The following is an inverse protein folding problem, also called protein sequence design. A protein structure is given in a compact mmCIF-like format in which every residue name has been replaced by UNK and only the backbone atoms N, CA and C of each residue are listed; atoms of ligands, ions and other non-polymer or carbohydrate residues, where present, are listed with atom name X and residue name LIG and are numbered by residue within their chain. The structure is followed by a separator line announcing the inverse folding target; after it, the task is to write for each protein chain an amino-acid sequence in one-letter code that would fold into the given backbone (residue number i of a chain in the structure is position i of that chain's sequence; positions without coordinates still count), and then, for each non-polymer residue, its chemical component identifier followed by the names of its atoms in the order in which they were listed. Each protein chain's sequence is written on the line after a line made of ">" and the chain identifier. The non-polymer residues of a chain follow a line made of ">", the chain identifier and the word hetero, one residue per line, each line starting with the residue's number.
data_IF_471980496802
#
_entry.id   IF_471980496802
#
_cell.length_a   1.000
_cell.length_b   1.000
_cell.length_c   1.000
_cell.angle_alpha   90.00
_cell.angle_beta   90.00
_cell.angle_gamma   90.00
#
_symmetry.space_group_name_H-M   'P 1'
#
loop_
_entity.id
_entity.type
_entity.pdbx_description
1 polymer ?
#
# COMPACT_ATOMS: atom_id res chain seq x y z
N UNK A 1 -10.73 17.09 -52.04
CA UNK A 1 -11.90 17.38 -51.24
C UNK A 1 -11.67 16.96 -50.50
N UNK A 2 -11.15 17.45 -49.06
CA UNK A 2 -10.90 17.08 -47.78
C UNK A 2 -12.12 17.47 -47.26
N UNK A 3 -12.50 16.83 -46.31
CA UNK A 3 -13.83 17.07 -45.14
C UNK A 3 -13.24 17.74 -44.25
N UNK A 4 -13.39 18.80 -43.54
CA UNK A 4 -12.98 19.80 -43.02
C UNK A 4 -13.34 19.39 -41.50
N UNK A 5 -12.64 19.52 -40.47
CA UNK A 5 -13.13 19.10 -39.28
C UNK A 5 -14.60 19.24 -38.76
N UNK A 6 -15.21 18.72 -38.27
CA UNK A 6 -16.98 18.85 -37.66
C UNK A 6 -16.38 18.62 -36.15
N UNK A 7 -16.54 19.87 -35.71
CA UNK A 7 -17.24 20.03 -34.21
C UNK A 7 -18.57 18.90 -33.77
N UNK A 8 -17.71 18.35 -32.37
CA UNK A 8 -18.29 17.10 -31.90
C UNK A 8 -19.81 17.50 -31.25
N UNK A 9 -21.19 17.53 -31.44
CA UNK A 9 -22.28 17.99 -30.43
C UNK A 9 -21.90 17.61 -29.50
N UNK A 10 -22.11 18.39 -28.54
CA UNK A 10 -22.47 18.43 -27.06
C UNK A 10 -23.75 18.15 -26.73
N UNK A 11 -23.39 16.45 -26.86
CA UNK A 11 -25.06 15.32 -26.44
C UNK A 11 -24.49 14.67 -24.90
N UNK A 12 -25.53 13.47 -24.61
CA UNK A 12 -25.25 12.94 -23.80
C UNK A 12 -24.16 11.81 -23.72
N UNK A 13 -23.37 11.89 -25.04
CA UNK A 13 -22.39 10.69 -25.20
C UNK A 13 -21.05 11.44 -24.58
N UNK A 14 -21.03 12.61 -24.36
CA UNK A 14 -20.13 13.38 -23.54
C UNK A 14 -20.16 13.30 -21.67
N UNK A 15 -21.27 12.50 -21.18
CA UNK A 15 -21.54 13.06 -20.20
C UNK A 15 -20.21 11.75 -19.39
N UNK A 16 -20.43 10.85 -19.43
CA UNK A 16 -18.96 10.06 -19.19
C UNK A 16 -17.70 10.90 -19.06
N UNK A 17 -17.39 11.32 -20.41
CA UNK A 17 -16.13 12.10 -20.35
C UNK A 17 -15.93 13.46 -19.02
N UNK A 18 -17.57 14.19 -19.26
CA UNK A 18 -17.44 15.25 -18.62
C UNK A 18 -17.09 14.48 -16.91
N UNK A 19 -17.57 13.63 -16.76
CA UNK A 19 -17.85 12.55 -14.75
C UNK A 19 -15.87 12.58 -14.76
N UNK A 20 -15.39 12.03 -16.03
CA UNK A 20 -14.25 12.00 -15.66
C UNK A 20 -13.02 13.10 -15.46
N UNK A 21 -13.42 14.09 -16.29
CA UNK A 21 -12.99 15.36 -16.10
C UNK A 21 -12.92 16.04 -14.04
N UNK A 22 -14.61 16.20 -13.83
CA UNK A 22 -14.94 16.25 -12.46
C UNK A 22 -13.85 15.40 -11.18
N UNK A 23 -13.71 14.08 -12.02
CA UNK A 23 -13.10 12.89 -10.84
C UNK A 23 -11.36 13.34 -11.35
N UNK A 24 -10.75 14.00 -12.27
CA UNK A 24 -9.80 14.60 -12.52
C UNK A 24 -9.49 15.48 -11.78
N UNK A 25 -10.19 16.44 -11.50
CA UNK A 25 -10.46 17.72 -10.54
C UNK A 25 -10.58 17.74 -9.50
N UNK A 26 -11.06 16.88 -8.85
CA UNK A 26 -11.36 16.18 -7.20
C UNK A 26 -9.80 15.40 -6.82
N UNK A 27 -8.95 14.44 -7.69
CA UNK A 27 -7.45 14.07 -8.16
C UNK A 27 -7.19 14.83 -7.59
N UNK A 28 -6.60 15.56 -8.69
CA UNK A 28 -5.88 16.95 -8.79
C UNK A 28 -5.67 17.27 -7.18
N UNK A 29 -7.04 17.59 -6.98
CA UNK A 29 -7.50 18.99 -5.81
C UNK A 29 -6.73 18.24 -4.60
N UNK A 30 -7.25 16.92 -4.03
CA UNK A 30 -6.61 15.71 -3.09
C UNK A 30 -5.50 15.76 -3.54
N UNK A 31 -4.41 16.03 -4.25
CA UNK A 31 -2.79 15.65 -4.47
C UNK A 31 -2.16 17.00 -4.49
N UNK A 32 -2.87 18.51 -4.70
CA UNK A 32 -1.97 19.47 -4.55
C UNK A 32 -2.83 19.99 -3.15
N UNK A 33 -3.52 19.21 -1.81
CA UNK A 33 -3.59 19.86 -1.07
C UNK A 33 -3.04 18.81 0.17
N UNK A 34 -2.53 17.53 -0.16
CA UNK A 34 -1.97 16.78 0.49
C UNK A 34 -1.33 17.16 2.14
N UNK A 35 -0.22 17.83 1.81
CA UNK A 35 0.35 18.80 2.94
C UNK A 35 -0.08 20.03 3.47
N UNK A 36 -1.32 20.42 3.37
CA UNK A 36 -1.97 21.55 3.81
C UNK A 36 -1.86 22.84 2.85
N UNK A 37 -1.10 22.90 1.48
CA UNK A 37 -1.08 23.53 0.33
C UNK A 37 -2.20 23.83 0.09
N UNK A 38 -2.72 25.29 -0.59
CA UNK A 38 -3.81 25.68 -0.58
C UNK A 38 -4.32 25.63 -2.16
N UNK A 39 -5.64 25.17 -2.94
CA UNK A 39 -5.79 24.54 -4.47
C UNK A 39 -5.22 25.99 -5.32
N UNK A 40 -5.20 27.27 -4.97
CA UNK A 40 -4.66 28.20 -5.58
C UNK A 40 -3.08 28.78 -5.31
N UNK A 41 -2.71 27.85 -4.30
CA UNK A 41 -1.04 28.56 -3.97
C UNK A 41 0.08 27.67 -5.33
N UNK A 42 0.70 28.72 -5.60
CA UNK A 42 1.63 28.57 -6.50
C UNK A 42 2.81 27.54 -6.77
N UNK A 43 3.62 27.52 -4.88
CA UNK A 43 4.70 26.65 -4.39
C UNK A 43 3.92 26.04 -3.50
N UNK A 44 4.03 24.60 -3.40
CA UNK A 44 4.27 23.66 -2.50
C UNK A 44 4.97 23.89 -1.43
N UNK A 45 4.24 24.34 -0.07
CA UNK A 45 5.07 24.09 0.90
C UNK A 45 6.02 23.27 0.99
N UNK A 46 7.22 23.82 1.79
CA UNK A 46 8.93 23.03 1.82
C UNK A 46 8.14 21.09 1.61
N UNK A 47 9.13 20.85 1.06
CA UNK A 47 8.49 19.08 1.27
C UNK A 47 9.21 19.33 2.49
N UNK A 48 8.68 18.81 3.47
CA UNK A 48 9.01 18.30 4.91
C UNK A 48 9.40 16.85 4.44
N UNK A 49 10.98 16.41 4.37
CA UNK A 49 11.00 15.34 4.49
C UNK A 49 11.15 14.30 5.09
N UNK A 50 11.08 13.21 4.65
CA UNK A 50 11.39 11.95 5.82
C UNK A 50 12.46 12.93 7.32
N UNK A 51 11.75 12.91 8.95
CA UNK A 51 12.65 13.29 9.91
C UNK A 51 13.67 12.09 9.94
N UNK A 52 14.93 12.54 10.75
CA UNK A 52 15.81 11.07 11.08
C UNK A 52 15.46 10.56 11.72
N UNK A 53 14.47 10.11 11.47
CA UNK A 53 14.07 8.36 12.05
C UNK A 53 13.98 7.32 11.29
N UNK A 54 14.14 6.14 12.13
CA UNK A 54 14.70 4.66 11.01
C UNK A 54 13.33 4.18 10.53
N UNK A 55 13.08 3.91 9.44
CA UNK A 55 12.14 3.12 8.32
C UNK A 55 11.91 1.92 9.57
N UNK A 56 13.43 1.32 9.20
CA UNK A 56 13.43 -0.27 10.05
C UNK A 56 13.01 -0.11 11.06
N UNK A 57 13.46 0.56 12.28
CA UNK A 57 13.42 1.12 13.93
C UNK A 57 11.85 0.74 13.79
N UNK A 58 10.85 1.91 12.58
CA UNK A 58 9.23 1.91 13.03
C UNK A 58 8.85 0.41 12.39
N UNK A 59 9.19 0.22 11.10
CA UNK A 59 8.80 -1.46 11.08
C UNK A 59 9.05 -2.70 12.24
N UNK A 60 10.35 -2.57 13.47
CA UNK A 60 10.34 -3.39 14.21
C UNK A 60 9.37 -2.81 15.61
N UNK A 61 9.05 -1.75 15.47
CA UNK A 61 8.39 -1.51 16.72
C UNK A 61 6.81 -1.78 16.51
N UNK A 62 6.32 -1.56 14.96
CA UNK A 62 5.41 -2.43 14.40
C UNK A 62 4.66 -3.73 14.71
N UNK A 63 5.58 -4.27 14.42
CA UNK A 63 5.85 -5.45 14.84
C UNK A 63 5.68 -6.54 16.12
N UNK A 64 6.21 -5.64 16.84
CA UNK A 64 6.35 -5.73 18.26
C UNK A 64 4.78 -5.23 19.19
N UNK A 65 3.78 -4.58 18.28
CA UNK A 65 2.96 -3.70 18.73
C UNK A 65 3.17 -2.18 19.62
N UNK A 66 4.43 -1.80 19.16
CA UNK A 66 4.77 -0.68 19.64
C UNK A 66 4.74 0.42 18.87
N UNK A 67 3.61 0.38 17.75
CA UNK A 67 4.11 1.42 16.05
C UNK A 67 3.78 2.79 16.93
N UNK A 68 3.15 3.26 17.50
CA UNK A 68 3.54 4.36 18.40
C UNK A 68 5.01 5.20 18.72
N UNK A 69 6.01 4.24 18.73
CA UNK A 69 7.46 4.44 19.15
C UNK A 69 8.17 4.51 17.48
N UNK A 70 7.38 4.83 16.54
CA UNK A 70 7.71 4.06 15.55
C UNK A 70 7.73 6.06 14.23
N UNK A 71 7.21 6.06 13.15
CA UNK A 71 6.78 7.01 12.32
C UNK A 71 5.32 6.94 12.63
N UNK A 72 4.93 8.19 12.56
CA UNK A 72 3.61 8.51 12.27
C UNK A 72 2.33 7.90 10.95
N UNK A 73 1.23 7.30 11.84
CA UNK A 73 0.87 6.74 10.74
C UNK A 73 0.88 5.36 10.29
N UNK A 74 1.81 4.61 11.67
CA UNK A 74 2.05 3.00 11.30
C UNK A 74 1.17 2.45 11.89
N UNK A 75 0.47 1.24 11.52
CA UNK A 75 -0.35 0.16 12.11
C UNK A 75 0.71 -0.82 12.88
N UNK A 76 0.05 -1.16 14.20
CA UNK A 76 0.50 -2.28 14.51
C UNK A 76 0.34 -4.01 13.64
N UNK A 77 1.38 -4.70 13.59
CA UNK A 77 1.52 -5.91 12.96
C UNK A 77 1.51 -7.28 13.90
N UNK A 78 1.73 -6.82 15.14
CA UNK A 78 1.71 -8.21 16.39
C UNK A 78 0.71 -9.51 15.91
N UNK A 79 -0.16 -9.23 15.49
CA UNK A 79 -1.23 -10.61 15.66
C UNK A 79 -0.45 -11.24 14.38
N UNK A 80 0.17 -10.47 13.36
CA UNK A 80 0.68 -11.20 12.00
C UNK A 80 1.98 -11.97 11.83
N UNK A 81 2.56 -10.87 13.00
CA UNK A 81 4.03 -11.62 13.46
C UNK A 81 3.26 -13.20 14.41
N UNK A 82 2.76 -13.00 14.93
CA UNK A 82 2.62 -14.28 15.83
C UNK A 82 2.06 -15.45 15.10
N UNK A 83 0.84 -15.13 14.14
CA UNK A 83 0.82 -16.24 13.08
C UNK A 83 1.48 -16.54 12.36
N UNK A 84 2.00 -15.88 11.73
CA UNK A 84 3.99 -16.41 10.89
C UNK A 84 4.72 -17.00 12.20
N UNK A 85 5.27 -16.60 13.26
CA UNK A 85 5.55 -17.83 14.21
C UNK A 85 4.45 -18.99 14.07
N UNK A 86 3.55 -19.14 14.45
CA UNK A 86 3.06 -20.30 14.57
C UNK A 86 2.98 -21.39 13.17
N UNK A 87 2.54 -20.61 12.31
CA UNK A 87 2.95 -20.96 10.81
C UNK A 87 4.14 -21.48 10.07
N UNK A 88 4.98 -21.31 10.87
CA UNK A 88 6.73 -21.45 10.63
C UNK A 88 6.81 -22.90 11.60
N UNK A 89 6.54 -22.99 12.77
CA UNK A 89 6.43 -23.77 13.42
C UNK A 89 5.98 -25.19 13.27
N UNK A 90 4.64 -25.06 12.46
CA UNK A 90 3.91 -26.04 11.66
C UNK A 90 4.76 -26.32 10.55
N UNK A 91 5.05 -25.37 9.60
CA UNK A 91 5.91 -26.04 8.98
C UNK A 91 7.16 -26.65 8.93
N UNK A 92 7.90 -26.21 9.88
CA UNK A 92 9.12 -26.62 10.26
C UNK A 92 8.92 -28.17 10.71
N UNK A 93 7.66 -28.57 11.68
CA UNK A 93 6.92 -29.92 12.22
C UNK A 93 6.98 -30.38 11.30
N UNK A 94 5.94 -29.89 10.10
CA UNK A 94 5.45 -30.70 8.58
C UNK A 94 6.74 -31.27 8.04
N UNK A 95 7.91 -30.43 7.83
CA UNK A 95 9.38 -30.42 7.15
C UNK A 95 10.29 -31.56 7.96
N UNK A 96 9.70 -31.86 8.95
CA UNK A 96 10.74 -32.85 10.01
C UNK A 96 9.93 -34.28 9.83
N UNK A 97 8.34 -34.23 9.61
CA UNK A 97 7.75 -35.26 9.40
C UNK A 97 8.12 -35.88 8.27
N UNK A 98 7.83 -35.29 7.19
CA UNK A 98 8.55 -35.71 5.78
C UNK A 98 9.60 -36.03 5.17
N UNK A 99 10.79 -35.51 6.07
CA UNK A 99 12.14 -35.74 6.05
C UNK A 99 12.64 -37.47 6.83
N UNK A 100 11.82 -37.69 8.03
CA UNK A 100 12.11 -38.93 8.65
C UNK A 100 11.25 -39.94 7.77
N UNK A 101 12.17 -41.12 7.26
CA UNK A 101 12.24 -42.18 6.72
C UNK A 101 11.76 -43.31 8.25
N UNK A 102 10.46 -44.16 7.74
CA UNK A 102 10.29 -45.52 8.84
C UNK A 102 11.95 -46.11 8.70
N UNK A 103 12.52 -46.40 8.98
CA UNK A 103 13.40 -47.91 8.61
C UNK A 103 12.49 -48.96 9.53
N UNK A 104 11.31 -49.12 9.90
CA UNK A 104 10.87 -50.61 10.20
C UNK A 104 10.03 -51.19 8.67
N UNK A 105 11.78 -52.02 8.27
CA UNK A 105 11.22 -52.75 7.18
C UNK A 105 12.25 -54.13 7.25
N UNK A 106 13.40 -54.02 8.32
CA UNK A 106 14.26 -54.48 8.08
C UNK A 106 14.23 -55.60 9.71
N UNK A 107 13.77 -56.97 9.75
CA UNK A 107 13.50 -57.54 10.46
C UNK A 107 13.00 -58.97 10.07
N UNK A 108 13.51 -59.43 9.06
CA UNK A 108 13.33 -61.01 8.18
C UNK A 108 14.97 -62.03 7.86
#
# INVERSE_FOLDING_TARGET
>A
MTTGPRLIELDRSLLPGLIAVVLFGIMSAVFLTADGTALFEWAFDDPDGFPDTSIVGAIGYALIGAAEQGVEATEDFLVALVLIAVLLDAALDGALMLAKRDDRGESR
#
